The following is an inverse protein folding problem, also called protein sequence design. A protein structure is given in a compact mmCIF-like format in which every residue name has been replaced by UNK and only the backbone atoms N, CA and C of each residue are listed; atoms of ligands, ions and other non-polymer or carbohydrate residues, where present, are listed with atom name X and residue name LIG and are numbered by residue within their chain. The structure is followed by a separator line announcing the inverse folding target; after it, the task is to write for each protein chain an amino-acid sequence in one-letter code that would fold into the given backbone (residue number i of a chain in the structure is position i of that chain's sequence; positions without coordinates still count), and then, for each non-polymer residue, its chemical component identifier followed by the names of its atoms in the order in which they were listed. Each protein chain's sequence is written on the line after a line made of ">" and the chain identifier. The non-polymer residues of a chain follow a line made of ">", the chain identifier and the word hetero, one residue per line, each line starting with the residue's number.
data_IF_778926436052
#
_entry.id   IF_778926436052
#
_cell.length_a   1.000
_cell.length_b   1.000
_cell.length_c   1.000
_cell.angle_alpha   90.00
_cell.angle_beta   90.00
_cell.angle_gamma   90.00
#
_symmetry.space_group_name_H-M   'P 1'
#
loop_
_entity.id
_entity.type
_entity.pdbx_description
1 polymer ?
#
# COMPACT_ATOMS: atom_id res chain seq x y z
N UNK A 1 30.20 -51.89 6.99
CA UNK A 1 29.59 -50.73 7.56
C UNK A 1 29.88 -49.58 6.76
N UNK A 2 30.32 -49.91 5.13
CA UNK A 2 30.48 -48.34 4.26
C UNK A 2 29.01 -48.32 4.36
N UNK A 3 28.21 -48.65 3.41
CA UNK A 3 26.59 -48.33 2.48
C UNK A 3 26.03 -48.45 3.39
N UNK A 4 25.58 -47.92 4.57
CA UNK A 4 24.64 -47.35 6.00
C UNK A 4 24.96 -45.70 5.65
N UNK A 5 26.41 -45.30 5.24
CA UNK A 5 26.95 -43.71 5.83
C UNK A 5 26.48 -42.94 4.37
N UNK A 6 26.30 -43.39 3.51
CA UNK A 6 25.78 -42.36 2.13
C UNK A 6 24.16 -41.88 2.55
N UNK A 7 23.29 -42.79 2.88
CA UNK A 7 21.85 -42.24 3.37
C UNK A 7 21.59 -41.70 4.11
N UNK A 8 22.26 -41.93 5.30
CA UNK A 8 22.41 -41.27 6.68
C UNK A 8 22.89 -39.62 6.44
N UNK A 9 23.60 -39.39 5.87
CA UNK A 9 24.81 -38.45 5.62
C UNK A 9 23.52 -37.65 4.52
N UNK A 10 22.97 -37.88 3.45
CA UNK A 10 21.89 -36.92 2.91
C UNK A 10 20.73 -37.19 3.59
N UNK A 11 20.28 -37.47 4.01
CA UNK A 11 18.88 -37.40 4.67
C UNK A 11 19.67 -36.33 6.05
N UNK A 12 20.32 -36.23 6.77
CA UNK A 12 21.11 -34.77 7.59
C UNK A 12 21.23 -33.70 6.70
N UNK A 13 22.09 -33.68 5.70
CA UNK A 13 21.96 -32.32 4.96
C UNK A 13 20.62 -31.90 4.34
N UNK A 14 19.54 -32.50 4.00
CA UNK A 14 18.34 -32.57 3.32
C UNK A 14 17.75 -31.77 4.73
N UNK A 15 17.53 -32.30 5.98
CA UNK A 15 16.95 -31.96 7.03
C UNK A 15 17.52 -30.83 7.26
N UNK A 16 19.04 -30.29 7.37
CA UNK A 16 19.59 -29.08 7.26
C UNK A 16 19.31 -27.93 6.47
N UNK A 17 18.86 -28.55 5.05
CA UNK A 17 18.36 -27.51 3.93
C UNK A 17 16.93 -27.37 4.38
N UNK A 18 16.26 -28.23 4.77
CA UNK A 18 14.49 -28.13 4.85
C UNK A 18 14.45 -26.90 6.45
N UNK A 19 15.36 -26.90 7.26
CA UNK A 19 15.85 -26.40 9.27
C UNK A 19 15.88 -24.48 8.47
N UNK A 20 17.20 -24.84 7.13
CA UNK A 20 17.43 -23.68 6.62
C UNK A 20 16.68 -22.81 6.07
N UNK A 21 15.39 -23.14 5.58
CA UNK A 21 14.14 -22.57 4.99
C UNK A 21 12.94 -22.25 6.18
N UNK A 22 13.64 -22.27 7.34
CA UNK A 22 12.26 -21.81 8.40
C UNK A 22 12.96 -20.27 8.60
N UNK A 23 13.77 -20.25 8.44
CA UNK A 23 13.76 -18.54 8.25
C UNK A 23 13.62 -17.40 7.78
N UNK A 24 12.08 -17.84 7.20
CA UNK A 24 11.84 -16.51 6.82
C UNK A 24 10.90 -15.95 8.05
N UNK A 25 11.58 -14.45 7.87
CA UNK A 25 11.11 -13.40 8.87
C UNK A 25 9.80 -13.21 8.30
N UNK A 26 9.18 -13.97 9.25
CA UNK A 26 7.60 -13.36 9.78
C UNK A 26 7.96 -12.63 10.69
N UNK A 27 7.90 -11.19 10.32
CA UNK A 27 7.63 -10.11 11.26
C UNK A 27 6.08 -10.17 11.58
N UNK A 28 6.00 -10.62 12.93
CA UNK A 28 4.72 -10.65 13.21
C UNK A 28 4.00 -9.01 13.32
N UNK A 29 3.11 -8.77 12.04
CA UNK A 29 2.85 -7.59 12.01
C UNK A 29 1.42 -7.97 13.11
N UNK A 30 0.30 -7.35 13.62
CA UNK A 30 -0.75 -6.99 14.12
C UNK A 30 -1.43 -5.87 13.36
N UNK A 31 -2.35 -6.18 13.02
CA UNK A 31 -3.21 -5.21 12.58
C UNK A 31 -4.62 -5.09 13.94
N UNK A 32 -4.91 -3.66 14.07
CA UNK A 32 -5.83 -3.70 15.60
C UNK A 32 -7.34 -3.82 15.50
N UNK A 33 -7.74 -4.45 14.19
CA UNK A 33 -9.19 -5.11 14.12
C UNK A 33 -9.26 -5.47 12.12
N UNK A 34 -9.50 -6.32 11.97
CA UNK A 34 -10.27 -7.26 11.02
C UNK A 34 -11.23 -6.01 9.92
N UNK A 35 -11.46 -5.06 10.77
CA UNK A 35 -12.87 -3.95 9.98
C UNK A 35 -12.29 -2.78 10.59
N UNK A 36 -12.68 -1.54 9.58
CA UNK A 36 -12.67 -0.10 9.87
C UNK A 36 -13.57 0.74 9.03
N UNK A 37 -14.06 1.83 9.37
CA UNK A 37 -14.99 2.55 9.48
C UNK A 37 -13.85 3.63 8.72
N UNK A 38 -14.93 4.43 7.46
CA UNK A 38 -13.84 5.47 7.20
C UNK A 38 -14.14 6.88 8.25
N UNK A 39 -12.98 7.32 8.40
CA UNK A 39 -12.35 8.51 9.78
C UNK A 39 -11.95 7.24 10.59
N UNK A 40 -11.52 5.72 11.31
CA UNK A 40 -10.76 5.44 11.84
C UNK A 40 -9.61 5.45 12.32
N UNK A 41 -8.89 5.13 13.58
CA UNK A 41 -7.12 5.25 13.20
C UNK A 41 -6.92 3.38 13.05
N UNK A 42 -5.77 3.20 12.09
CA UNK A 42 -5.55 2.45 11.69
C UNK A 42 -4.09 1.94 12.66
N UNK A 43 -4.02 0.77 13.84
CA UNK A 43 -2.70 0.84 14.78
C UNK A 43 -1.60 -0.55 13.52
N UNK A 44 -0.58 -0.51 13.79
CA UNK A 44 -0.13 -1.66 12.96
C UNK A 44 0.98 -1.07 13.84
N UNK A 45 1.15 -2.67 14.62
CA UNK A 45 1.91 -2.88 15.45
C UNK A 45 3.07 -4.60 15.01
N UNK A 46 4.60 -4.03 15.09
CA UNK A 46 5.55 -5.03 14.77
C UNK A 46 6.45 -5.18 15.45
N UNK A 47 7.49 -6.40 14.65
CA UNK A 47 8.92 -6.22 15.37
C UNK A 47 9.92 -6.43 13.99
N UNK A 48 10.75 -5.54 14.52
CA UNK A 48 11.80 -5.56 13.34
C UNK A 48 13.14 -5.58 14.09
N UNK A 49 14.03 -6.22 12.91
CA UNK A 49 15.42 -6.13 13.73
C UNK A 49 16.11 -4.75 13.68
N UNK A 50 17.13 -4.43 14.90
CA UNK A 50 17.52 -3.01 14.88
C UNK A 50 18.60 -2.88 13.46
N UNK A 51 18.26 -1.84 12.71
CA UNK A 51 19.32 -1.50 11.85
C UNK A 51 18.57 -2.39 10.31
N UNK A 52 17.26 -2.32 10.29
CA UNK A 52 16.71 -2.92 9.02
C UNK A 52 15.99 -1.70 9.21
N UNK A 53 15.36 -1.90 7.50
CA UNK A 53 14.31 -0.62 7.23
C UNK A 53 13.34 -0.75 7.15
N UNK A 54 12.07 -0.17 7.62
CA UNK A 54 10.94 -0.44 7.94
C UNK A 54 10.38 -0.24 6.65
N UNK A 55 9.41 -1.14 6.01
CA UNK A 55 8.39 -0.98 4.85
C UNK A 55 7.06 -1.54 5.24
N UNK A 56 6.44 -0.52 5.17
CA UNK A 56 4.67 -0.92 5.28
C UNK A 56 4.11 -0.67 4.21
N UNK A 57 3.69 -1.45 3.37
CA UNK A 57 2.95 -1.40 2.17
C UNK A 57 0.75 -1.57 2.46
N UNK A 58 0.65 -0.48 2.30
CA UNK A 58 -0.88 -0.20 2.22
C UNK A 58 -1.23 -0.60 1.00
N UNK A 59 -2.05 -1.31 0.42
CA UNK A 59 -2.38 -1.89 -0.67
C UNK A 59 -4.46 -2.02 -0.71
N UNK A 60 -4.46 -1.87 -1.48
CA UNK A 60 -6.03 -1.82 -2.32
C UNK A 60 -5.88 -3.23 -3.07
N UNK A 61 -7.16 -4.52 -2.72
CA UNK A 61 -6.71 -5.47 -3.05
C UNK A 61 -7.30 -5.71 -4.47
N UNK A 62 -8.26 -4.72 -4.39
CA UNK A 62 -9.44 -4.52 -5.17
C UNK A 62 -9.24 -3.50 -6.26
N UNK A 63 -9.61 -3.22 -7.56
CA UNK A 63 -9.87 -2.05 -8.67
C UNK A 63 -11.08 -1.23 -7.92
N UNK A 64 -11.35 -0.11 -7.52
CA UNK A 64 -12.29 0.95 -7.01
C UNK A 64 -13.05 0.33 -8.43
N UNK A 65 -14.15 -0.02 -8.65
CA UNK A 65 -15.51 0.03 -9.79
C UNK A 65 -16.33 0.78 -9.47
N UNK A 66 -16.16 2.30 -10.72
CA UNK A 66 -16.96 3.26 -10.52
C UNK A 66 -18.54 3.32 -11.21
N UNK A 67 -18.64 1.79 -11.45
CA UNK A 67 -19.81 1.51 -11.67
C UNK A 67 -20.92 1.72 -10.49
N UNK A 68 -21.85 3.07 -10.57
CA UNK A 68 -22.50 3.63 -9.45
C UNK A 68 -23.22 2.36 -8.62
N UNK A 69 -23.76 1.00 -9.45
CA UNK A 69 -24.80 0.22 -9.10
C UNK A 69 -23.78 -1.32 -7.96
N UNK A 70 -22.86 -0.97 -7.85
CA UNK A 70 -22.03 -2.48 -7.87
C UNK A 70 -20.80 -2.09 -7.66
N UNK A 71 -20.10 -2.18 -6.00
CA UNK A 71 -18.58 -2.04 -5.61
C UNK A 71 -18.29 -3.97 -5.01
N UNK A 72 -17.78 -4.06 -5.67
CA UNK A 72 -16.97 -5.75 -5.74
C UNK A 72 -18.39 -6.67 -5.03
N UNK A 73 -18.99 -6.66 -5.91
CA UNK A 73 -20.51 -7.98 -5.46
C UNK A 73 -21.51 -7.30 -4.58
N UNK A 74 -21.57 -6.00 -4.38
CA UNK A 74 -22.31 -5.34 -3.27
C UNK A 74 -23.01 -4.36 -3.91
N UNK A 75 -24.62 -4.82 -3.66
CA UNK A 75 -25.16 -3.71 -4.13
C UNK A 75 -25.06 -1.95 -3.73
N UNK A 76 -24.45 -1.82 -2.72
CA UNK A 76 -23.92 -0.97 -1.63
C UNK A 76 -23.69 0.39 -2.06
N UNK A 77 -23.66 1.01 -2.95
CA UNK A 77 -23.73 2.68 -2.82
C UNK A 77 -24.72 3.04 -1.99
N UNK A 78 -24.46 3.82 -0.99
CA UNK A 78 -25.41 4.59 -0.58
C UNK A 78 -26.30 5.88 -1.12
N UNK A 79 -27.55 5.82 -1.12
CA UNK A 79 -28.57 6.77 -1.34
C UNK A 79 -27.63 8.13 -1.90
N UNK A 80 -26.36 8.61 -1.06
CA UNK A 80 -25.88 9.83 -0.97
C UNK A 80 -25.07 9.90 -2.45
N UNK A 81 -24.17 9.00 -2.27
CA UNK A 81 -22.61 8.16 -3.06
C UNK A 81 -23.64 8.34 -4.45
N UNK A 82 -24.88 7.62 -4.50
CA UNK A 82 -25.28 7.47 -6.17
C UNK A 82 -26.31 8.86 -6.07
N UNK A 83 -26.50 9.79 -5.73
CA UNK A 83 -26.61 11.15 -6.13
C UNK A 83 -25.49 12.06 -6.42
N UNK A 84 -24.28 11.95 -5.38
CA UNK A 84 -22.99 13.16 -5.54
C UNK A 84 -22.41 12.54 -6.33
N UNK A 85 -22.07 11.16 -6.40
CA UNK A 85 -20.52 10.76 -7.57
C UNK A 85 -21.23 11.07 -8.59
N UNK A 86 -22.55 10.96 -9.48
CA UNK A 86 -22.81 11.24 -10.81
C UNK A 86 -22.51 13.19 -11.09
N UNK A 87 -22.58 13.99 -10.20
CA UNK A 87 -22.91 15.35 -10.02
C UNK A 87 -21.13 15.54 -10.03
N UNK A 88 -20.41 14.90 -9.03
CA UNK A 88 -19.16 15.31 -8.82
C UNK A 88 -18.52 14.79 -10.11
N UNK A 89 -18.47 13.77 -10.67
CA UNK A 89 -18.31 13.30 -11.83
C UNK A 89 -18.44 14.18 -13.19
N UNK A 90 -19.68 14.53 -13.06
CA UNK A 90 -19.39 15.84 -14.68
C UNK A 90 -19.11 17.32 -14.26
N UNK A 91 -18.46 17.40 -12.94
CA UNK A 91 -17.91 18.93 -12.36
C UNK A 91 -16.42 18.46 -12.42
N UNK A 92 -16.32 17.44 -12.28
CA UNK A 92 -14.76 16.99 -12.48
C UNK A 92 -13.70 16.15 -13.80
N UNK A 93 -14.28 16.25 -14.48
CA UNK A 93 -14.31 15.38 -15.49
C UNK A 93 -14.06 14.13 -15.58
N UNK A 94 -14.22 13.13 -14.51
CA UNK A 94 -14.77 11.65 -14.67
C UNK A 94 -15.17 10.42 -15.45
N UNK A 95 -15.57 9.63 -16.00
CA UNK A 95 -16.40 8.94 -16.47
C UNK A 95 -17.07 7.59 -15.04
N UNK A 96 -18.30 7.71 -14.95
CA UNK A 96 -18.51 6.41 -13.85
C UNK A 96 -18.09 5.20 -14.24
N UNK A 97 -17.23 5.06 -15.50
CA UNK A 97 -16.60 3.65 -15.53
C UNK A 97 -14.80 4.17 -15.16
N UNK A 98 -14.45 5.15 -14.63
CA UNK A 98 -13.34 5.47 -13.85
C UNK A 98 -12.88 4.76 -12.80
N UNK A 99 -12.12 3.62 -13.44
CA UNK A 99 -11.46 2.61 -12.39
C UNK A 99 -10.08 3.55 -11.58
N UNK A 100 -10.33 3.67 -10.19
CA UNK A 100 -9.67 4.01 -10.15
C UNK A 100 -8.34 2.47 -9.50
N UNK A 101 -6.96 3.30 -9.85
CA UNK A 101 -5.92 1.72 -9.38
C UNK A 101 -6.28 1.39 -8.09
N UNK A 102 -5.67 0.87 -7.34
CA UNK A 102 -5.60 0.11 -6.07
C UNK A 102 -4.49 1.32 -5.14
N UNK A 103 -5.30 1.91 -4.45
CA UNK A 103 -4.42 2.65 -3.83
C UNK A 103 -3.25 1.74 -3.14
N UNK A 104 -2.32 2.50 -3.38
CA UNK A 104 -0.64 1.78 -3.09
C UNK A 104 -0.13 2.83 -2.32
N UNK A 105 0.45 2.50 -0.82
CA UNK A 105 1.25 3.66 -0.17
C UNK A 105 2.19 2.78 0.21
N UNK A 106 3.63 3.19 0.38
CA UNK A 106 4.48 2.57 0.64
C UNK A 106 5.01 3.90 2.12
N UNK A 107 5.00 3.29 3.29
CA UNK A 107 5.56 4.16 4.62
C UNK A 107 6.94 3.41 5.28
N UNK A 108 8.08 4.15 4.90
CA UNK A 108 9.51 3.54 4.88
C UNK A 108 10.25 4.68 5.46
N UNK A 109 11.71 4.49 5.97
CA UNK A 109 12.62 4.57 6.70
C UNK A 109 13.63 5.15 5.42
N UNK A 110 13.12 4.00 4.17
CA UNK A 110 14.71 4.26 3.09
C UNK A 110 13.45 5.06 1.83
N UNK A 111 13.65 5.98 1.72
CA UNK A 111 12.73 6.60 0.08
C UNK A 111 13.68 6.75 -0.79
N UNK A 112 14.88 6.59 -0.70
CA UNK A 112 15.57 6.70 -1.86
C UNK A 112 16.00 5.20 -2.69
N UNK A 113 15.41 4.05 -1.95
CA UNK A 113 14.90 2.83 -2.75
C UNK A 113 13.82 3.22 -3.46
N UNK A 114 13.00 3.70 -3.67
CA UNK A 114 11.77 4.22 -4.70
C UNK A 114 11.82 5.11 -5.61
N UNK A 115 12.16 6.17 -5.34
CA UNK A 115 12.77 7.04 -6.26
C UNK A 115 13.56 8.15 -5.77
N UNK A 116 13.06 9.26 -6.27
CA UNK A 116 14.02 10.57 -5.86
C UNK A 116 13.04 11.59 -5.29
N UNK A 117 13.59 12.39 -4.56
CA UNK A 117 12.51 13.41 -3.53
C UNK A 117 12.80 14.94 -4.93
N UNK A 118 11.49 14.79 -5.45
CA UNK A 118 11.51 15.92 -5.80
C UNK A 118 10.65 17.43 -5.29
N UNK A 119 11.15 18.15 -5.03
CA UNK A 119 10.75 19.82 -4.39
C UNK A 119 9.40 20.23 -4.94
N UNK A 120 8.41 19.72 -4.47
CA UNK A 120 6.96 20.52 -4.74
C UNK A 120 6.90 21.33 -4.29
N UNK A 121 6.04 22.84 -5.07
CA UNK A 121 5.44 23.62 -4.65
C UNK A 121 4.16 23.82 -4.23
N UNK A 122 3.50 23.78 -3.34
CA UNK A 122 2.25 24.19 -3.11
C UNK A 122 1.54 25.64 -2.46
N UNK A 123 0.06 25.76 -2.69
CA UNK A 123 -0.26 26.94 -2.38
C UNK A 123 -0.59 28.31 -3.31
N UNK A 124 -1.12 29.68 -2.47
CA UNK A 124 -0.97 30.25 -3.47
C UNK A 124 -1.97 30.78 -4.92
N UNK A 125 -1.91 31.94 -4.59
CA UNK A 125 -3.11 32.43 -5.77
C UNK A 125 -2.32 32.25 -7.17
N UNK A 126 -3.81 31.18 -8.39
CA UNK A 126 -3.57 30.53 -9.64
C UNK A 126 -2.86 31.64 -10.32
N UNK A 127 -2.70 32.74 -10.31
CA UNK A 127 -1.87 33.90 -11.22
C UNK A 127 -0.54 33.97 -11.01
N UNK A 128 0.04 33.83 -9.55
CA UNK A 128 1.50 33.27 -9.17
C UNK A 128 2.29 31.90 -9.57
N UNK A 129 1.50 31.27 -10.28
CA UNK A 129 1.69 30.09 -10.89
C UNK A 129 2.71 30.52 -11.74
N UNK A 130 2.34 31.16 -12.70
CA UNK A 130 3.15 31.46 -14.36
C UNK A 130 4.45 32.61 -14.17
N UNK A 131 4.46 32.84 -12.95
CA UNK A 131 5.51 34.14 -12.20
C UNK A 131 6.33 33.76 -11.61
N UNK A 132 6.37 32.88 -10.41
CA UNK A 132 7.23 32.42 -9.60
C UNK A 132 7.48 30.83 -9.92
N UNK A 133 6.98 30.05 -10.98
CA UNK A 133 7.50 28.65 -10.67
C UNK A 133 7.28 28.17 -9.91
N UNK A 134 5.37 27.97 -9.58
CA UNK A 134 5.40 27.17 -8.63
C UNK A 134 5.16 27.86 -7.40
N UNK A 135 3.78 27.31 -6.30
CA UNK A 135 3.41 27.48 -4.84
C UNK A 135 4.28 28.23 -3.78
N UNK A 136 3.76 28.63 -3.04
CA UNK A 136 4.27 29.59 -1.88
C UNK A 136 4.90 28.57 -0.61
N UNK A 137 4.13 27.49 -0.70
CA UNK A 137 4.98 26.33 0.03
C UNK A 137 5.45 25.04 -0.72
N UNK A 138 6.91 25.20 -0.10
CA UNK A 138 7.71 23.68 -0.51
C UNK A 138 7.39 22.82 0.39
N UNK A 139 7.37 21.44 0.14
CA UNK A 139 7.24 20.14 0.67
C UNK A 139 7.71 19.19 -0.31
N UNK A 140 8.81 18.21 0.02
CA UNK A 140 9.47 17.04 -0.10
C UNK A 140 8.72 16.00 -0.73
N UNK A 141 8.39 15.06 -1.71
CA UNK A 141 7.58 14.17 -2.01
C UNK A 141 8.66 13.19 -2.95
#
# INVERSE_FOLDING_TARGET
>A
MKRMRIPVVTLITLAGFVLASYGLCFGEAHISAAKYKAGDTVTITGKIAPGQDLYITIAQNKMFNGKVREFNGQKSMGNFERKKLPKKAKKFGFTMDTNLPPLFYVLTTNRDAFGKDTAKKFGGPSFMKKMLGGGLYNTSM
#
